data_IF_450367701159
#
_entry.id   IF_450367701159
#
_cell.length_a   1.000
_cell.length_b   1.000
_cell.length_c   1.000
_cell.angle_alpha   90.00
_cell.angle_beta   90.00
_cell.angle_gamma   90.00
#
_symmetry.space_group_name_H-M   'P 1'
#
loop_
_entity.id
_entity.type
_entity.pdbx_description
1 polymer ?
#
# COMPACT_ATOMS: atom_id res chain seq x y z
N UNK A 1 14.05 64.65 -60.47
CA UNK A 1 14.84 65.70 -60.63
C UNK A 1 15.49 65.83 -59.18
N UNK A 2 17.03 65.59 -58.59
CA UNK A 2 17.97 64.74 -59.25
C UNK A 2 18.61 64.31 -57.82
N UNK A 3 19.00 62.77 -57.97
CA UNK A 3 20.56 61.74 -57.79
C UNK A 3 21.72 62.46 -56.73
N UNK A 4 22.03 61.77 -56.37
CA UNK A 4 23.02 61.65 -55.17
C UNK A 4 23.24 61.13 -54.18
N UNK A 5 23.63 60.22 -53.63
CA UNK A 5 24.70 58.97 -54.38
C UNK A 5 24.38 57.95 -53.23
N UNK A 6 24.53 56.95 -54.79
CA UNK A 6 25.07 55.59 -54.41
C UNK A 6 26.40 55.53 -54.23
N UNK A 7 26.72 55.29 -52.61
CA UNK A 7 28.17 54.46 -52.58
C UNK A 7 28.18 53.31 -51.50
N UNK A 8 27.93 52.23 -52.00
CA UNK A 8 27.96 50.96 -51.37
C UNK A 8 29.67 51.27 -49.73
N UNK A 9 29.04 51.15 -48.87
CA UNK A 9 30.51 51.10 -47.67
C UNK A 9 30.35 48.94 -47.61
N UNK A 10 30.63 48.25 -48.89
CA UNK A 10 30.39 47.07 -48.76
C UNK A 10 31.54 45.72 -47.94
N UNK A 11 32.03 46.66 -47.03
CA UNK A 11 32.57 46.27 -46.27
C UNK A 11 32.60 46.53 -44.71
N UNK A 12 31.41 46.99 -44.30
CA UNK A 12 31.76 47.53 -42.09
C UNK A 12 31.84 45.62 -41.69
N UNK A 13 32.82 45.48 -41.48
CA UNK A 13 33.12 44.32 -40.82
C UNK A 13 32.74 45.09 -39.08
N UNK A 14 31.42 45.11 -38.96
CA UNK A 14 30.92 45.14 -37.32
C UNK A 14 31.60 43.61 -36.78
N UNK A 15 32.70 44.45 -35.68
CA UNK A 15 33.25 43.76 -34.65
C UNK A 15 31.91 43.69 -34.29
N UNK A 16 31.13 43.27 -33.92
CA UNK A 16 30.00 42.57 -33.00
C UNK A 16 30.83 42.19 -31.69
N UNK A 17 31.36 43.20 -31.01
CA UNK A 17 31.43 42.77 -29.43
C UNK A 17 30.17 41.91 -29.17
N UNK A 18 30.44 40.59 -28.85
CA UNK A 18 29.71 40.11 -28.37
C UNK A 18 29.50 40.40 -26.84
N UNK A 19 28.03 40.52 -26.72
CA UNK A 19 27.68 41.39 -25.46
C UNK A 19 26.58 40.49 -24.74
N UNK A 20 25.84 39.38 -25.29
CA UNK A 20 25.31 38.38 -24.42
C UNK A 20 24.90 37.24 -25.67
N UNK A 21 24.91 36.32 -24.82
CA UNK A 21 24.07 35.07 -25.80
C UNK A 21 22.49 35.03 -25.42
N UNK A 22 21.66 35.71 -25.03
CA UNK A 22 20.68 35.88 -25.27
C UNK A 22 20.09 37.03 -25.88
N UNK A 23 20.88 37.82 -26.24
CA UNK A 23 20.64 39.10 -26.80
C UNK A 23 20.40 39.56 -28.58
N UNK A 24 20.32 37.97 -28.57
CA UNK A 24 19.94 37.62 -30.31
C UNK A 24 18.68 37.27 -30.73
N UNK A 25 18.49 37.71 -31.80
CA UNK A 25 16.76 37.55 -32.11
C UNK A 25 16.43 36.63 -31.87
N UNK A 26 15.03 35.81 -31.21
CA UNK A 26 14.92 34.46 -31.17
C UNK A 26 13.80 34.14 -32.10
N UNK A 27 13.86 32.09 -32.23
CA UNK A 27 13.32 32.32 -33.22
C UNK A 27 11.40 32.14 -33.48
N UNK A 28 10.98 32.75 -32.32
CA UNK A 28 9.43 33.59 -32.18
C UNK A 28 8.18 32.43 -32.06
N UNK A 29 8.34 30.93 -32.49
CA UNK A 29 7.62 29.59 -32.34
C UNK A 29 6.81 29.53 -31.17
N UNK A 30 6.89 29.85 -30.32
CA UNK A 30 6.42 29.29 -29.03
C UNK A 30 5.87 30.85 -28.08
N UNK A 31 4.88 31.04 -27.97
CA UNK A 31 4.23 32.47 -27.09
C UNK A 31 3.67 31.63 -25.57
N UNK A 32 4.90 32.79 -25.06
CA UNK A 32 4.67 32.18 -23.60
C UNK A 32 3.23 32.15 -22.75
N UNK A 33 2.74 33.55 -22.80
CA UNK A 33 1.00 33.64 -22.81
C UNK A 33 0.06 32.40 -22.56
N UNK A 34 -0.10 31.85 -24.41
CA UNK A 34 -0.71 30.66 -24.37
C UNK A 34 -0.17 29.52 -23.83
N UNK A 35 0.48 29.51 -23.67
CA UNK A 35 1.47 28.16 -22.76
C UNK A 35 0.71 27.90 -21.22
N UNK A 36 1.28 29.82 -20.61
CA UNK A 36 0.19 28.86 -19.35
C UNK A 36 -0.93 28.89 -19.09
N UNK A 37 -1.81 29.65 -20.30
CA UNK A 37 -3.28 29.15 -19.66
C UNK A 37 -3.11 28.03 -20.63
N UNK A 38 -2.69 26.93 -21.17
CA UNK A 38 -2.91 25.51 -21.29
C UNK A 38 -2.71 24.69 -19.54
N UNK A 39 -1.63 24.96 -18.98
CA UNK A 39 -1.11 24.32 -18.44
C UNK A 39 -2.24 24.11 -17.18
N UNK A 40 -3.39 25.10 -16.96
CA UNK A 40 -4.11 25.15 -15.55
C UNK A 40 -5.28 23.96 -15.69
N UNK A 41 -5.32 23.12 -16.61
CA UNK A 41 -6.22 21.95 -16.75
C UNK A 41 -6.17 20.90 -16.07
N UNK A 42 -6.50 20.50 -15.03
CA UNK A 42 -6.36 19.51 -13.92
C UNK A 42 -6.08 18.04 -14.26
N UNK A 43 -5.21 17.92 -13.78
CA UNK A 43 -4.14 16.53 -14.66
C UNK A 43 -5.47 15.38 -14.05
N UNK A 44 -6.03 14.72 -14.59
CA UNK A 44 -7.00 13.66 -14.64
C UNK A 44 -5.90 13.06 -13.86
N UNK A 45 -6.04 11.87 -13.01
CA UNK A 45 -5.55 10.98 -12.24
C UNK A 45 -5.61 9.80 -13.11
N UNK A 46 -4.87 9.95 -13.89
CA UNK A 46 -3.76 8.62 -14.51
C UNK A 46 -3.05 8.25 -14.16
N UNK A 47 -3.03 6.77 -13.81
CA UNK A 47 -1.43 6.19 -13.61
C UNK A 47 -0.28 6.19 -13.88
N UNK A 48 0.14 6.40 -13.89
CA UNK A 48 1.69 7.25 -14.51
C UNK A 48 2.23 6.58 -15.80
N UNK A 49 2.07 6.69 -16.97
CA UNK A 49 2.95 6.23 -18.47
C UNK A 49 4.50 5.61 -17.92
N UNK A 50 4.81 4.11 -18.59
CA UNK A 50 6.33 3.70 -18.30
C UNK A 50 7.05 4.26 -18.78
N UNK A 51 7.17 5.45 -19.89
CA UNK A 51 8.11 6.46 -20.31
C UNK A 51 8.04 7.64 -19.42
N UNK A 52 6.82 7.81 -18.30
CA UNK A 52 7.01 8.87 -16.68
C UNK A 52 7.86 8.26 -16.13
N UNK A 53 7.55 7.02 -15.58
CA UNK A 53 8.56 6.26 -14.79
C UNK A 53 9.97 6.55 -14.83
N UNK A 54 10.45 5.53 -16.27
CA UNK A 54 11.70 5.67 -16.72
C UNK A 54 12.02 7.35 -16.75
N UNK A 55 11.27 8.07 -17.07
CA UNK A 55 12.09 9.41 -16.65
C UNK A 55 12.17 9.98 -15.64
N UNK A 56 11.17 9.95 -14.54
CA UNK A 56 11.66 10.19 -13.37
C UNK A 56 12.29 9.29 -12.61
N UNK A 57 13.09 8.28 -13.42
CA UNK A 57 14.29 7.19 -12.73
C UNK A 57 15.48 7.75 -13.25
N UNK A 58 15.23 8.65 -14.50
CA UNK A 58 16.61 8.85 -14.85
C UNK A 58 16.90 10.13 -13.95
N UNK A 59 15.89 10.76 -14.04
CA UNK A 59 16.18 12.01 -13.12
C UNK A 59 16.66 11.88 -11.80
N UNK A 60 16.10 10.89 -11.25
CA UNK A 60 16.52 10.70 -9.44
C UNK A 60 17.70 10.28 -10.20
N UNK A 61 18.50 9.72 -10.81
CA UNK A 61 19.71 8.86 -10.78
C UNK A 61 20.62 9.89 -11.56
N UNK A 62 20.25 10.84 -12.06
CA UNK A 62 20.85 11.88 -12.35
C UNK A 62 21.24 12.99 -11.06
N UNK A 63 20.08 13.15 -9.88
CA UNK A 63 20.07 13.68 -9.33
C UNK A 63 20.95 13.02 -8.05
N UNK A 64 20.61 11.77 -7.67
CA UNK A 64 21.02 10.92 -6.78
C UNK A 64 22.80 10.49 -6.70
N UNK A 65 23.95 11.13 -6.63
CA UNK A 65 25.05 10.77 -6.44
C UNK A 65 25.43 9.78 -6.01
N UNK A 66 26.78 8.80 -5.94
CA UNK A 66 27.15 8.08 -5.02
C UNK A 66 27.13 8.90 -3.84
N UNK A 67 27.02 8.03 -2.66
CA UNK A 67 26.68 8.73 -0.86
C UNK A 67 28.32 8.94 -0.72
N UNK A 68 28.26 10.44 0.00
CA UNK A 68 29.88 11.39 0.19
C UNK A 68 30.02 10.87 1.72
N UNK A 69 28.95 10.45 2.21
CA UNK A 69 29.65 9.83 3.80
C UNK A 69 28.53 8.34 4.06
N UNK A 70 29.38 7.96 5.10
CA UNK A 70 28.49 6.40 6.33
C UNK A 70 27.57 7.41 5.87
N UNK A 71 26.80 8.08 6.36
CA UNK A 71 25.22 8.69 7.25
C UNK A 71 24.44 8.78 6.31
N UNK A 72 25.01 8.85 4.99
CA UNK A 72 23.86 8.56 3.59
C UNK A 72 23.75 7.10 3.03
N UNK A 73 24.49 6.37 3.37
CA UNK A 73 24.83 4.91 3.07
C UNK A 73 23.45 4.74 3.76
N UNK A 74 24.02 4.42 5.08
CA UNK A 74 22.52 4.09 6.07
C UNK A 74 21.25 5.33 6.17
N UNK A 75 21.10 5.72 5.74
CA UNK A 75 19.75 6.44 5.25
C UNK A 75 19.78 5.60 4.35
N UNK A 76 20.38 6.03 2.85
CA UNK A 76 19.32 4.85 1.91
C UNK A 76 19.19 3.73 1.95
N UNK A 77 19.94 2.65 2.74
CA UNK A 77 19.78 1.75 3.62
C UNK A 77 18.91 1.41 4.43
N UNK A 78 18.57 2.09 5.09
CA UNK A 78 17.38 2.17 5.76
C UNK A 78 15.59 2.66 4.67
N UNK A 79 15.99 3.45 4.04
CA UNK A 79 14.74 3.77 2.64
C UNK A 79 14.73 2.68 2.05
N UNK A 80 15.94 1.58 1.74
CA UNK A 80 15.16 0.39 1.12
C UNK A 80 15.38 -0.86 2.39
N UNK A 81 15.25 -0.30 3.65
CA UNK A 81 14.35 -1.30 4.16
C UNK A 81 15.68 -2.64 4.38
N UNK A 82 16.69 -2.53 4.32
CA UNK A 82 18.35 -3.26 4.09
C UNK A 82 18.57 -3.00 5.76
N UNK A 83 18.51 -1.91 6.54
CA UNK A 83 18.81 -1.31 7.79
C UNK A 83 17.33 -1.42 8.72
N UNK A 84 17.52 -1.83 10.00
CA UNK A 84 16.55 -1.48 11.07
C UNK A 84 15.82 -0.20 11.30
N UNK A 85 14.57 0.33 11.31
CA UNK A 85 14.81 1.16 11.61
C UNK A 85 14.52 2.24 13.32
N UNK A 86 15.06 2.77 13.49
CA UNK A 86 15.24 3.71 14.87
C UNK A 86 13.85 4.53 15.39
N UNK A 87 13.18 4.25 16.90
CA UNK A 87 13.86 3.26 17.53
C UNK A 87 13.64 1.66 17.23
N UNK A 88 14.23 0.86 17.64
CA UNK A 88 14.13 -0.26 17.40
C UNK A 88 12.75 -0.86 18.17
N UNK A 89 11.71 -1.56 17.48
CA UNK A 89 10.33 -2.17 17.77
C UNK A 89 10.52 -3.28 17.19
N UNK A 90 9.87 -4.49 18.05
CA UNK A 90 10.13 -5.74 18.25
C UNK A 90 8.83 -6.62 17.25
N UNK A 91 7.90 -5.18 17.10
CA UNK A 91 6.68 -5.92 16.20
C UNK A 91 6.84 -5.51 15.12
N UNK A 92 7.55 -4.67 14.61
CA UNK A 92 7.79 -3.87 13.13
C UNK A 92 7.17 -4.63 12.35
N UNK A 93 7.11 -5.60 11.76
CA UNK A 93 7.18 -6.56 10.89
C UNK A 93 5.65 -7.16 11.05
N UNK A 94 5.07 -7.13 12.25
CA UNK A 94 4.09 -7.86 12.51
C UNK A 94 2.66 -6.70 12.05
N UNK A 95 2.50 -6.79 10.94
CA UNK A 95 1.45 -5.96 10.16
C UNK A 95 0.87 -6.75 10.16
N UNK A 96 0.04 -7.67 10.24
CA UNK A 96 -1.54 -8.45 10.03
C UNK A 96 -2.14 -8.66 11.19
N UNK A 97 -1.63 -8.74 12.31
CA UNK A 97 -1.96 -8.89 13.48
C UNK A 97 -2.27 -7.31 14.20
N UNK A 98 -1.46 -6.48 13.73
CA UNK A 98 -1.69 -4.99 13.82
C UNK A 98 -3.28 -4.36 13.65
N UNK A 99 -4.12 -5.30 12.63
CA UNK A 99 -5.27 -4.97 12.24
C UNK A 99 -6.31 -5.47 13.67
N UNK A 100 -5.77 -6.79 14.14
CA UNK A 100 -6.79 -7.24 14.98
C UNK A 100 -6.76 -6.13 16.86
N UNK A 101 -7.56 -6.37 17.35
CA UNK A 101 -7.65 -5.45 18.84
C UNK A 101 -7.53 -6.76 19.66
N UNK A 102 -7.24 -6.67 20.85
CA UNK A 102 -7.14 -8.14 21.91
C UNK A 102 -8.28 -8.45 22.73
N UNK A 103 -9.56 -8.01 22.30
CA UNK A 103 -10.71 -8.58 22.45
C UNK A 103 -11.24 -9.48 20.90
N UNK A 104 -10.67 -9.04 20.23
CA UNK A 104 -10.57 -10.26 18.73
C UNK A 104 -10.04 -11.40 19.58
N UNK A 105 -8.98 -11.72 19.79
CA UNK A 105 -8.48 -12.37 20.12
C UNK A 105 -8.79 -13.18 21.36
N UNK A 106 -9.06 -12.55 22.53
CA UNK A 106 -9.45 -13.47 24.11
C UNK A 106 -11.32 -13.29 23.60
N UNK A 107 -12.04 -12.55 23.54
CA UNK A 107 -13.44 -12.74 23.17
C UNK A 107 -14.16 -13.69 22.16
N UNK A 108 -13.55 -15.19 22.70
CA UNK A 108 -14.07 -16.31 21.08
C UNK A 108 -15.50 -16.49 21.36
N UNK A 109 -15.99 -16.10 22.55
CA UNK A 109 -17.58 -16.50 22.62
C UNK A 109 -18.40 -16.10 21.79
N UNK A 110 -18.49 -15.49 21.00
CA UNK A 110 -19.20 -14.76 20.18
C UNK A 110 -19.51 -15.34 18.99
N UNK A 111 -18.20 -16.45 18.40
CA UNK A 111 -18.14 -17.59 17.32
C UNK A 111 -18.68 -18.96 17.77
N UNK A 112 -19.27 -18.85 19.12
CA UNK A 112 -19.99 -20.17 19.31
C UNK A 112 -21.43 -20.19 19.33
N UNK A 113 -21.86 -19.52 18.73
CA UNK A 113 -23.63 -19.13 18.11
C UNK A 113 -23.63 -20.25 17.42
N UNK A 114 -22.44 -21.28 16.62
CA UNK A 114 -22.87 -22.15 15.82
C UNK A 114 -23.08 -23.41 16.44
N UNK A 115 -23.12 -23.40 17.83
CA UNK A 115 -23.11 -24.88 18.97
C UNK A 115 -24.13 -24.59 19.81
N UNK A 116 -24.63 -26.29 20.27
CA UNK A 116 -25.74 -25.90 21.39
C UNK A 116 -25.54 -24.70 22.56
N UNK A 117 -26.38 -24.14 22.89
CA UNK A 117 -26.44 -23.30 23.74
C UNK A 117 -26.14 -24.44 25.55
N UNK A 118 -26.62 -25.30 25.55
CA UNK A 118 -26.67 -26.14 26.56
C UNK A 118 -26.10 -27.91 25.96
N UNK A 119 -24.95 -28.37 27.24
CA UNK A 119 -24.41 -29.65 26.96
C UNK A 119 -22.94 -29.62 27.16
N UNK A 120 -22.50 -30.83 26.62
CA UNK A 120 -21.47 -31.37 27.12
C UNK A 120 -20.45 -30.58 25.57
N UNK A 121 -21.14 -30.75 24.30
CA UNK A 121 -20.85 -29.62 23.24
C UNK A 121 -20.21 -28.58 23.66
N UNK A 122 -21.09 -27.89 24.34
CA UNK A 122 -21.13 -26.18 24.88
C UNK A 122 -19.60 -25.96 25.54
N UNK A 123 -19.47 -27.51 26.85
CA UNK A 123 -18.68 -26.89 27.49
C UNK A 123 -16.99 -27.27 27.05
N UNK A 124 -17.10 -28.22 26.31
CA UNK A 124 -15.79 -28.25 25.61
C UNK A 124 -15.61 -27.30 24.79
N UNK A 125 -16.62 -26.87 23.45
CA UNK A 125 -16.16 -25.88 22.99
C UNK A 125 -15.44 -24.47 23.49
N UNK A 126 -16.06 -24.07 24.93
CA UNK A 126 -15.75 -22.89 26.13
C UNK A 126 -14.35 -23.53 26.52
N UNK A 127 -14.03 -24.51 26.59
CA UNK A 127 -12.60 -24.84 27.03
C UNK A 127 -11.57 -24.91 25.87
N UNK A 128 -12.07 -25.16 24.74
CA UNK A 128 -11.32 -25.09 23.73
C UNK A 128 -10.43 -23.18 23.17
N UNK A 129 -12.03 -22.43 23.57
CA UNK A 129 -12.13 -20.79 23.29
C UNK A 129 -11.25 -20.49 24.13
N UNK A 130 -11.14 -20.93 25.51
CA UNK A 130 -10.06 -20.78 26.54
C UNK A 130 -8.98 -20.53 26.35
N UNK A 131 -8.76 -21.98 25.64
CA UNK A 131 -7.39 -22.66 25.59
C UNK A 131 -7.05 -21.70 24.26
N UNK A 132 -7.75 -20.91 23.40
CA UNK A 132 -7.26 -20.22 22.05
C UNK A 132 -6.70 -18.84 22.64
N UNK A 133 -7.45 -18.35 23.74
CA UNK A 133 -7.81 -16.77 24.09
C UNK A 133 -6.29 -17.12 24.92
N UNK A 134 -5.96 -17.89 25.59
CA UNK A 134 -4.46 -17.72 26.61
C UNK A 134 -3.29 -17.82 25.35
N UNK A 135 -3.74 -17.92 23.83
CA UNK A 135 -2.58 -18.45 23.17
C UNK A 135 -1.98 -17.08 22.27
N UNK A 136 -0.33 -16.31 22.57
CA UNK A 136 -0.04 -15.27 21.58
C UNK A 136 0.33 -15.80 20.99
N UNK A 137 0.64 -17.06 19.78
CA UNK A 137 1.42 -17.67 19.21
C UNK A 137 0.28 -17.92 17.47
N UNK A 138 -0.80 -17.41 17.69
CA UNK A 138 -1.95 -17.94 17.23
C UNK A 138 -3.00 -16.55 16.34
N UNK A 139 -2.85 -16.24 15.46
CA UNK A 139 -3.51 -15.40 14.81
C UNK A 139 -5.32 -15.21 15.21
N UNK A 140 -5.69 -14.15 14.92
CA UNK A 140 -7.42 -13.95 14.82
C UNK A 140 -7.86 -15.20 13.69
N UNK A 141 -7.56 -15.18 12.61
CA UNK A 141 -7.98 -16.04 11.28
C UNK A 141 -8.12 -17.27 11.86
N UNK A 142 -6.73 -18.10 12.11
CA UNK A 142 -6.50 -19.13 12.64
C UNK A 142 -7.46 -19.68 13.53
N UNK A 143 -7.39 -19.10 14.99
CA UNK A 143 -8.64 -19.39 16.20
C UNK A 143 -9.72 -19.56 15.41
N UNK A 144 -10.44 -18.75 14.61
CA UNK A 144 -11.72 -18.97 13.54
C UNK A 144 -11.92 -20.22 13.12
N UNK A 145 -10.95 -20.37 11.76
CA UNK A 145 -10.19 -21.63 11.14
C UNK A 145 -10.65 -22.77 12.46
N UNK A 146 -9.72 -22.44 13.25
CA UNK A 146 -10.11 -24.10 14.38
C UNK A 146 -11.64 -24.78 14.85
N UNK A 147 -12.29 -23.11 15.64
CA UNK A 147 -13.83 -23.41 15.50
C UNK A 147 -14.15 -23.79 14.80
N UNK A 148 -14.12 -23.45 13.75
CA UNK A 148 -15.27 -23.52 12.49
C UNK A 148 -14.98 -25.61 11.83
N UNK A 149 -13.28 -25.88 12.27
CA UNK A 149 -13.70 -27.01 12.06
C UNK A 149 -14.03 -27.50 12.76
N UNK A 150 -14.04 -27.59 14.17
CA UNK A 150 -14.91 -28.34 15.23
C UNK A 150 -16.38 -28.61 14.82
N UNK A 151 -17.14 -26.91 14.40
CA UNK A 151 -18.34 -27.32 13.82
C UNK A 151 -18.52 -28.06 12.44
N UNK A 152 -17.94 -28.28 11.90
CA UNK A 152 -17.58 -29.21 10.81
C UNK A 152 -17.66 -30.80 11.09
N UNK A 153 -16.39 -30.94 12.07
CA UNK A 153 -16.74 -32.27 12.64
C UNK A 153 -17.98 -32.92 13.17
N UNK A 154 -18.41 -31.84 13.99
CA UNK A 154 -19.55 -32.54 14.84
C UNK A 154 -20.89 -32.06 13.61
N UNK A 155 -21.03 -31.43 12.75
CA UNK A 155 -21.51 -31.76 12.21
C UNK A 155 -22.04 -33.39 11.23
N UNK A 156 -20.51 -33.56 10.73
CA UNK A 156 -20.14 -35.59 10.41
C UNK A 156 -20.52 -36.43 11.08
N UNK A 157 -20.48 -36.11 12.32
CA UNK A 157 -20.27 -37.28 13.84
C UNK A 157 -21.80 -37.14 14.04
N UNK A 158 -22.82 -36.37 13.64
CA UNK A 158 -24.40 -36.37 14.48
C UNK A 158 -24.70 -37.65 14.56
N UNK A 159 -24.72 -38.91 13.73
CA UNK A 159 -25.08 -39.97 14.25
C UNK A 159 -24.38 -40.70 15.12
N UNK A 160 -22.94 -40.58 15.85
CA UNK A 160 -22.63 -41.11 17.08
C UNK A 160 -23.32 -40.14 17.98
N UNK A 161 -23.47 -38.85 17.92
CA UNK A 161 -23.56 -38.16 19.04
C UNK A 161 -25.13 -37.71 19.75
N UNK A 162 -25.62 -38.71 18.43
CA UNK A 162 -27.31 -38.64 19.27
C UNK A 162 -27.07 -40.14 20.02
N UNK A 163 -26.17 -40.82 19.37
CA UNK A 163 -26.36 -42.09 20.32
C UNK A 163 -25.48 -42.36 21.71
N UNK A 164 -24.57 -41.32 21.97
CA UNK A 164 -24.23 -41.31 22.85
C UNK A 164 -24.95 -40.55 24.25
N UNK A 165 -25.30 -38.76 23.47
CA UNK A 165 -25.48 -37.99 24.09
C UNK A 165 -27.29 -36.88 24.22
N UNK A 166 -27.80 -37.87 23.62
CA UNK A 166 -28.99 -37.63 22.90
C UNK A 166 -29.03 -36.08 22.28
N UNK A 167 -29.97 -35.71 22.52
CA UNK A 167 -30.98 -34.40 21.65
C UNK A 167 -29.92 -33.51 22.17
N UNK A 168 -29.72 -33.27 23.01
CA UNK A 168 -28.67 -32.05 23.75
C UNK A 168 -27.33 -31.69 23.01
N UNK A 169 -26.88 -32.69 21.73
CA UNK A 169 -25.62 -32.55 21.31
C UNK A 169 -26.23 -32.10 19.67
N UNK A 170 -27.89 -31.63 19.41
CA UNK A 170 -27.79 -31.44 17.96
C UNK A 170 -27.60 -30.28 17.86
N UNK A 171 -26.48 -30.01 16.97
CA UNK A 171 -26.18 -28.70 16.55
C UNK A 171 -27.33 -28.19 15.86
N UNK A 172 -26.97 -26.59 15.89
CA UNK A 172 -28.10 -25.74 15.23
C UNK A 172 -27.55 -25.68 13.81
N UNK A 173 -28.47 -26.01 12.87
CA UNK A 173 -28.93 -25.70 11.70
C UNK A 173 -27.90 -24.50 11.22
N UNK A 174 -26.67 -24.30 10.77
CA UNK A 174 -26.41 -22.96 10.30
C UNK A 174 -27.31 -22.01 9.17
N UNK A 175 -27.68 -20.86 10.08
CA UNK A 175 -28.01 -20.12 8.89
C UNK A 175 -27.64 -19.75 7.76
N UNK A 176 -28.14 -20.14 6.78
CA UNK A 176 -27.78 -20.17 5.15
C UNK A 176 -27.52 -18.65 5.25
N UNK A 177 -26.38 -17.93 5.04
CA UNK A 177 -26.28 -16.44 4.53
C UNK A 177 -27.28 -16.08 3.48
N UNK A 178 -28.33 -15.39 3.89
CA UNK A 178 -29.05 -14.66 3.06
C UNK A 178 -27.66 -13.61 2.19
N UNK A 179 -27.40 -13.77 1.26
CA UNK A 179 -26.59 -12.66 0.38
C UNK A 179 -27.34 -11.55 0.71
N UNK A 180 -27.40 -10.40 0.55
CA UNK A 180 -27.52 -9.33 0.17
C UNK A 180 -26.51 -8.56 -0.66
#
# INVERSE_FOLDING_TARGET
MNTKNLFTCIFCRQSEVFSDLFGVARLGIFDADKIKAGAQQPVVQVEPDLWQTLDEEKLRTVGSGLPRNAFEEMIQLTKEGKLWQFPIDNEADMHEERKYKFHDHVFLEQHLSLFPDKGPVRKFMELIALGLSLNPYITVPEKLEHIRWYAEYFREKQGILESVVGEQARMKDGEEKKEN
#
